data_IF_576740008340
#
_entry.id   IF_576740008340
#
_cell.length_a   1.000
_cell.length_b   1.000
_cell.length_c   1.000
_cell.angle_alpha   90.00
_cell.angle_beta   90.00
_cell.angle_gamma   90.00
#
_symmetry.space_group_name_H-M   'P 1'
#
loop_
_entity.id
_entity.type
_entity.pdbx_description
1 polymer ?
#
# COMPACT_ATOMS: atom_id res chain seq x y z
N UNK A 1 -7.01 0.91 24.40
CA UNK A 1 -6.65 1.44 22.62
C UNK A 1 -7.65 1.30 22.31
N UNK A 2 -8.40 2.32 21.76
CA UNK A 2 -9.80 2.13 21.33
C UNK A 2 -9.24 1.13 20.15
N UNK A 3 -10.48 0.52 19.97
CA UNK A 3 -10.55 -1.16 19.04
C UNK A 3 -11.52 -0.98 18.22
N UNK A 4 -12.25 0.28 18.13
CA UNK A 4 -13.28 0.47 16.95
C UNK A 4 -12.67 0.57 16.07
N UNK A 5 -13.19 -0.34 14.99
CA UNK A 5 -12.76 -0.08 13.27
C UNK A 5 -12.89 1.05 12.54
N UNK A 6 -12.10 1.60 11.48
CA UNK A 6 -11.40 2.67 11.32
C UNK A 6 -12.53 2.43 10.06
N UNK A 7 -13.45 3.51 9.28
CA UNK A 7 -14.10 3.43 8.16
C UNK A 7 -13.04 4.44 7.14
N UNK A 8 -13.08 4.39 6.05
CA UNK A 8 -12.74 5.34 5.02
C UNK A 8 -13.28 4.64 3.64
N UNK A 9 -14.16 6.15 3.08
CA UNK A 9 -14.96 5.60 1.75
C UNK A 9 -16.12 4.50 2.10
N UNK A 10 -16.44 3.80 3.19
CA UNK A 10 -16.84 2.62 3.41
C UNK A 10 -16.23 1.28 3.20
N UNK A 11 -14.81 1.43 3.40
CA UNK A 11 -14.20 0.52 3.55
C UNK A 11 -13.50 0.17 5.54
N UNK A 12 -13.25 -0.80 5.68
CA UNK A 12 -13.70 -1.17 7.05
C UNK A 12 -11.81 -1.76 7.30
N UNK A 13 -11.11 -0.84 8.25
CA UNK A 13 -9.62 -1.17 8.52
C UNK A 13 -9.68 -1.60 9.89
N UNK A 14 -9.05 -2.36 10.64
CA UNK A 14 -8.37 -3.12 11.26
C UNK A 14 -7.26 -2.10 12.27
N UNK A 15 -6.48 -2.05 11.01
CA UNK A 15 -5.19 -1.41 11.41
C UNK A 15 -5.11 -0.51 11.41
N UNK A 16 -4.12 0.65 12.21
CA UNK A 16 -4.07 2.14 12.18
C UNK A 16 -2.66 2.29 11.59
N UNK A 17 -2.08 1.69 11.26
CA UNK A 17 -0.92 2.08 10.17
C UNK A 17 -0.84 1.47 9.11
N UNK A 18 -1.07 3.14 8.44
CA UNK A 18 -0.86 3.11 6.66
C UNK A 18 0.58 3.56 6.73
N UNK A 19 1.52 2.62 5.44
CA UNK A 19 2.50 2.56 5.03
C UNK A 19 2.61 2.98 3.55
N UNK A 20 3.74 2.90 3.43
CA UNK A 20 4.02 3.45 1.61
C UNK A 20 4.86 2.13 1.21
N UNK A 21 5.93 2.75 0.04
CA UNK A 21 6.11 1.57 -1.01
C UNK A 21 7.56 2.08 -1.61
N UNK A 22 7.83 3.06 -1.06
CA UNK A 22 9.11 3.92 -0.81
C UNK A 22 10.33 3.64 -0.05
N UNK A 23 11.50 3.53 -0.41
CA UNK A 23 12.47 3.63 0.16
C UNK A 23 13.16 2.20 0.81
N UNK A 24 12.50 0.68 0.04
CA UNK A 24 12.65 -0.41 0.24
C UNK A 24 14.35 -0.50 -0.89
N UNK A 25 15.07 -1.28 -0.17
CA UNK A 25 15.90 -2.13 -1.26
C UNK A 25 15.66 -2.90 -2.07
N UNK A 26 14.58 -3.68 -2.12
CA UNK A 26 13.96 -4.50 -3.24
C UNK A 26 12.59 -5.01 -2.87
N UNK A 27 11.93 -5.18 -3.87
CA UNK A 27 9.86 -5.27 -3.90
C UNK A 27 9.79 -6.43 -3.18
N UNK A 28 10.32 -7.46 -3.08
CA UNK A 28 10.64 -8.49 -1.62
C UNK A 28 10.25 -8.28 -0.47
N UNK A 29 11.14 -7.37 0.21
CA UNK A 29 11.43 -6.87 1.14
C UNK A 29 10.40 -5.86 1.42
N UNK A 30 9.66 -5.26 0.82
CA UNK A 30 8.76 -4.18 0.56
C UNK A 30 7.37 -4.82 1.00
N UNK A 31 7.53 -6.09 0.36
CA UNK A 31 5.85 -6.93 0.20
C UNK A 31 6.12 -8.07 1.70
N UNK A 32 7.45 -8.07 2.26
CA UNK A 32 7.01 -8.82 3.51
C UNK A 32 6.99 -7.74 4.31
N UNK A 33 7.80 -6.99 4.39
CA UNK A 33 7.77 -5.81 5.52
C UNK A 33 6.14 -5.11 5.95
N UNK A 34 5.71 -4.75 4.68
CA UNK A 34 4.06 -4.40 5.02
C UNK A 34 3.09 -5.65 5.14
N UNK A 35 3.67 -7.01 5.22
CA UNK A 35 2.64 -8.21 5.40
C UNK A 35 3.10 -7.74 6.77
N UNK A 36 4.18 -8.35 7.25
CA UNK A 36 4.45 -8.57 8.65
C UNK A 36 3.95 -7.13 9.73
N UNK A 37 3.96 -6.27 8.79
CA UNK A 37 3.33 -4.84 9.80
C UNK A 37 1.56 -4.82 10.37
N UNK A 38 1.09 -5.88 9.61
CA UNK A 38 -0.12 -5.65 9.53
C UNK A 38 -1.07 -4.49 8.75
N UNK A 39 -0.54 -3.70 8.19
CA UNK A 39 -1.32 -2.56 6.87
C UNK A 39 -2.20 -3.10 6.36
N UNK A 40 -2.74 -2.34 6.46
CA UNK A 40 -4.05 -2.81 5.37
C UNK A 40 -4.43 -1.86 4.43
N UNK A 41 -3.57 -0.64 4.57
CA UNK A 41 -3.78 0.43 3.21
C UNK A 41 -2.37 1.10 2.89
N UNK A 42 -2.11 0.66 1.67
CA UNK A 42 -0.80 0.82 1.38
C UNK A 42 -0.45 1.82 0.37
N UNK A 43 0.11 3.31 0.12
CA UNK A 43 0.36 3.72 -0.47
C UNK A 43 1.39 3.29 -1.81
N UNK A 44 0.64 4.00 -2.74
CA UNK A 44 1.26 3.84 -4.19
C UNK A 44 1.99 5.01 -5.13
N UNK A 45 2.99 4.86 -5.04
CA UNK A 45 3.25 6.76 -5.95
C UNK A 45 2.57 6.51 -7.36
N UNK A 46 1.98 6.99 -8.44
CA UNK A 46 1.51 7.12 -9.18
C UNK A 46 2.21 7.22 -10.41
N UNK A 47 3.64 7.86 -10.21
CA UNK A 47 4.80 8.06 -11.62
C UNK A 47 5.50 6.70 -10.99
N UNK A 48 5.14 5.96 -10.22
CA UNK A 48 6.53 4.39 -10.60
C UNK A 48 5.48 3.32 -10.53
N UNK A 49 4.08 3.22 -10.57
CA UNK A 49 3.46 2.48 -10.65
C UNK A 49 2.19 2.41 -12.35
N UNK A 50 2.53 1.69 -13.18
CA UNK A 50 1.71 1.23 -14.17
C UNK A 50 0.26 0.66 -14.12
N UNK A 51 -0.50 1.03 -12.99
CA UNK A 51 -1.86 0.73 -12.77
C UNK A 51 -2.35 -0.32 -13.50
N UNK A 52 -2.28 -0.41 -14.89
CA UNK A 52 -2.61 -1.13 -15.86
C UNK A 52 -1.74 -2.13 -16.65
N UNK A 53 -0.55 -2.12 -16.06
CA UNK A 53 0.18 -3.28 -16.79
C UNK A 53 0.35 -3.84 -15.19
N UNK A 54 -0.69 -5.45 -14.84
CA UNK A 54 -0.22 -6.07 -14.13
C UNK A 54 1.22 -7.21 -13.94
N UNK A 55 1.47 -6.82 -14.78
CA UNK A 55 3.12 -7.37 -14.57
C UNK A 55 4.09 -6.42 -13.67
N UNK A 56 3.93 -5.32 -13.62
CA UNK A 56 4.62 -4.53 -12.80
C UNK A 56 5.33 -5.53 -11.60
N UNK A 57 6.48 -5.02 -11.41
CA UNK A 57 7.09 -6.19 -10.11
C UNK A 57 6.52 -6.44 -8.85
N UNK A 58 6.31 -4.76 -8.57
CA UNK A 58 6.19 -4.00 -7.52
C UNK A 58 5.04 -4.27 -7.27
N UNK A 59 3.50 -4.20 -8.50
CA UNK A 59 2.04 -4.41 -7.74
C UNK A 59 1.99 -6.22 -7.77
N UNK A 60 3.02 -6.71 -8.16
CA UNK A 60 2.82 -8.70 -7.90
C UNK A 60 2.99 -8.74 -6.59
N UNK A 61 4.10 -7.77 -5.68
CA UNK A 61 4.28 -8.08 -3.85
C UNK A 61 3.21 -7.42 -3.73
N UNK A 62 2.52 -6.86 -4.44
CA UNK A 62 1.23 -5.90 -3.74
C UNK A 62 -0.05 -6.65 -3.63
N UNK A 63 0.36 -7.71 -4.40
CA UNK A 63 -1.69 -8.75 -4.59
C UNK A 63 -1.63 -9.55 -3.91
N UNK A 64 -2.17 -9.10 -2.49
CA UNK A 64 -2.29 -10.04 -1.30
C UNK A 64 -3.24 -9.27 -0.87
N UNK A 65 -4.55 -9.96 -0.53
CA UNK A 65 -6.19 -9.71 -0.15
C UNK A 65 -5.81 -8.63 1.35
N UNK A 66 -5.23 -8.82 2.48
CA UNK A 66 -4.59 -7.77 3.09
C UNK A 66 -4.70 -6.40 2.59
N UNK A 67 -4.25 -6.33 0.93
CA UNK A 67 -3.51 -4.67 1.06
C UNK A 67 -5.27 -3.76 0.29
N UNK A 68 -5.40 -2.87 0.56
CA UNK A 68 -6.03 -2.00 0.22
C UNK A 68 -5.16 -0.89 -0.58
N UNK A 69 -4.82 -0.39 -2.01
CA UNK A 69 -3.96 -0.23 -2.35
C UNK A 69 -4.63 1.93 -2.34
N UNK A 70 -3.34 2.51 -2.10
CA UNK A 70 -3.98 4.02 -2.05
C UNK A 70 -3.03 4.85 -2.98
N UNK A 71 -3.58 5.50 -4.36
CA UNK A 71 -2.49 5.83 -5.28
C UNK A 71 -2.64 7.29 -4.51
N UNK A 72 -0.92 7.90 -4.70
CA UNK A 72 -1.01 9.49 -3.92
C UNK A 72 -0.13 9.96 -5.10
N UNK A 73 0.39 11.32 -5.10
CA UNK A 73 0.64 12.55 -5.74
C UNK A 73 2.30 12.69 -5.35
N UNK A 74 2.58 11.61 -4.78
CA UNK A 74 4.34 11.66 -4.32
C UNK A 74 4.88 12.28 -5.57
N UNK A 75 6.19 13.26 -6.25
CA UNK A 75 6.68 13.41 -6.95
C UNK A 75 6.24 13.75 -8.16
N UNK A 76 4.83 14.34 -7.58
CA UNK A 76 4.17 15.84 -9.21
C UNK A 76 4.53 16.84 -8.62
N UNK A 77 4.63 17.48 -9.42
CA UNK A 77 5.56 19.27 -9.22
C UNK A 77 4.33 20.36 -9.34
N UNK A 78 3.63 19.91 -10.10
CA UNK A 78 2.09 21.21 -10.69
C UNK A 78 1.09 20.14 -11.14
#
# INVERSE_FOLDING_TARGET
MNTQPLVIAGRTFTSRLFAGTGKFSSSALMGEALLASGSELVTVALKRVNVADAADDMLRHLSHPQFSLLPNTSGVRT
#
